data_IF_747324723183
#
_entry.id   IF_747324723183
#
_cell.length_a   1.000
_cell.length_b   1.000
_cell.length_c   1.000
_cell.angle_alpha   90.00
_cell.angle_beta   90.00
_cell.angle_gamma   90.00
#
_symmetry.space_group_name_H-M   'P 1'
#
loop_
_entity.id
_entity.type
_entity.pdbx_description
1 polymer ?
#
# COMPACT_ATOMS: atom_id res chain seq x y z
N UNK A 1 22.66 -64.30 -34.09
CA UNK A 1 22.34 -64.09 -32.94
C UNK A 1 22.07 -62.94 -32.28
N UNK A 2 21.59 -62.25 -32.09
CA UNK A 2 19.68 -62.68 -31.05
C UNK A 2 20.10 -63.48 -29.91
N UNK A 3 20.19 -63.19 -28.68
CA UNK A 3 19.22 -61.99 -28.21
C UNK A 3 19.33 -61.83 -26.44
N UNK A 4 18.80 -61.42 -25.83
CA UNK A 4 19.12 -60.49 -24.59
C UNK A 4 19.11 -60.39 -23.47
N UNK A 5 19.20 -59.38 -22.59
CA UNK A 5 18.30 -59.48 -21.13
C UNK A 5 19.55 -58.59 -20.30
N UNK A 6 19.73 -57.65 -19.33
CA UNK A 6 18.39 -57.03 -18.66
C UNK A 6 18.57 -56.00 -18.05
N UNK A 7 17.59 -54.49 -18.69
CA UNK A 7 18.23 -53.22 -17.57
C UNK A 7 17.47 -53.37 -15.93
N UNK A 8 17.97 -52.61 -14.96
CA UNK A 8 17.38 -52.54 -13.86
C UNK A 8 16.48 -51.26 -13.99
N UNK A 9 15.50 -51.71 -13.47
CA UNK A 9 14.06 -51.08 -13.08
C UNK A 9 14.14 -49.61 -12.58
N UNK A 10 14.16 -48.39 -12.99
CA UNK A 10 13.62 -47.56 -12.79
C UNK A 10 12.30 -47.40 -11.59
N UNK A 11 12.51 -47.56 -10.75
CA UNK A 11 11.13 -47.88 -9.71
C UNK A 11 10.70 -46.35 -9.74
N UNK A 12 9.39 -46.03 -9.93
CA UNK A 12 9.04 -45.18 -10.05
C UNK A 12 8.68 -44.51 -8.72
N UNK A 13 8.90 -43.29 -7.85
CA UNK A 13 8.28 -42.95 -6.74
C UNK A 13 8.09 -41.56 -7.17
N UNK A 14 7.03 -41.17 -8.31
CA UNK A 14 6.27 -39.63 -8.49
C UNK A 14 5.83 -39.62 -7.55
N UNK A 15 6.17 -38.62 -6.27
CA UNK A 15 5.84 -37.95 -5.48
C UNK A 15 5.01 -37.09 -5.58
N UNK A 16 3.59 -36.97 -6.32
CA UNK A 16 3.11 -35.95 -6.50
C UNK A 16 2.23 -35.61 -4.87
N UNK A 17 3.36 -34.91 -4.74
CA UNK A 17 2.40 -33.70 -3.60
C UNK A 17 1.46 -32.62 -3.78
N UNK A 18 0.63 -32.89 -4.31
CA UNK A 18 -0.59 -32.36 -4.66
C UNK A 18 -0.71 -31.74 -3.49
N UNK A 19 -0.28 -30.52 -2.94
CA UNK A 19 -0.40 -29.89 -1.70
C UNK A 19 -1.55 -29.08 -2.29
N UNK A 20 -2.62 -28.88 -1.77
CA UNK A 20 -3.52 -28.38 -2.10
C UNK A 20 -3.46 -26.88 -1.68
N UNK A 21 -3.44 -25.83 -2.56
CA UNK A 21 -3.63 -23.88 -3.23
C UNK A 21 -4.43 -23.28 -2.40
N UNK A 22 -4.83 -24.19 -0.92
CA UNK A 22 -5.70 -23.49 0.08
C UNK A 22 -5.06 -23.07 1.34
N UNK A 23 -5.14 -21.98 1.68
CA UNK A 23 -4.74 -21.20 2.87
C UNK A 23 -3.10 -20.33 3.14
N UNK A 24 -3.12 -19.50 2.75
CA UNK A 24 -2.64 -18.28 3.08
C UNK A 24 -3.39 -16.96 3.31
N UNK A 25 -3.98 -16.37 4.33
CA UNK A 25 -4.86 -15.19 3.96
C UNK A 25 -6.48 -15.05 4.93
N UNK A 26 -6.27 -16.02 6.39
CA UNK A 26 -7.07 -15.90 7.90
C UNK A 26 -5.33 -15.82 8.90
N UNK A 27 -5.78 -15.05 10.06
CA UNK A 27 -4.79 -14.69 10.94
C UNK A 27 -3.83 -14.09 10.96
N UNK A 28 -4.03 -12.62 10.88
CA UNK A 28 -2.75 -11.93 12.70
C UNK A 28 -3.84 -10.37 11.98
N UNK A 29 -5.08 -10.06 12.49
CA UNK A 29 -5.54 -8.69 12.42
C UNK A 29 -5.69 -8.90 14.20
N UNK A 30 -5.44 -9.34 15.36
CA UNK A 30 -6.16 -9.75 16.34
C UNK A 30 -4.41 -9.34 17.33
N UNK A 31 -3.09 -8.76 17.31
CA UNK A 31 -3.19 -8.51 18.60
C UNK A 31 -2.08 -7.21 19.22
N UNK A 32 -3.05 -6.29 19.59
CA UNK A 32 -3.16 -5.09 20.33
C UNK A 32 -2.38 -5.98 21.38
N UNK A 33 -0.99 -5.54 21.92
CA UNK A 33 -0.43 -5.81 22.87
C UNK A 33 -1.38 -5.13 24.34
N UNK A 34 -2.15 -5.68 25.38
CA UNK A 34 -3.18 -5.23 26.35
C UNK A 34 -1.96 -5.09 27.52
N UNK A 35 -1.16 -4.31 27.52
CA UNK A 35 -0.15 -4.26 28.64
C UNK A 35 -1.32 -3.58 30.17
N UNK A 36 -1.45 -4.45 30.93
CA UNK A 36 -1.92 -4.48 32.38
C UNK A 36 -1.32 -3.49 32.79
N UNK A 37 -1.70 -2.59 33.63
CA UNK A 37 -0.67 -1.91 34.54
C UNK A 37 -1.98 -1.61 35.40
N UNK A 38 -2.14 -1.87 36.70
CA UNK A 38 -2.67 -1.15 37.89
C UNK A 38 -1.34 -0.06 38.16
N UNK A 39 -1.97 0.61 38.77
CA UNK A 39 -1.05 2.20 38.84
C UNK A 39 -1.98 3.47 39.27
N UNK A 40 -2.61 3.57 40.45
CA UNK A 40 -3.40 4.38 41.00
C UNK A 40 -2.87 6.19 40.54
N UNK A 41 -4.17 6.94 40.63
CA UNK A 41 -3.89 8.23 40.81
C UNK A 41 -3.80 8.99 39.85
N UNK A 42 -4.54 10.18 39.97
CA UNK A 42 -4.38 11.71 38.89
C UNK A 42 -3.67 11.47 37.71
N UNK A 43 -4.33 10.80 36.19
CA UNK A 43 -3.88 11.39 34.81
C UNK A 43 -4.92 11.23 34.27
N UNK A 44 -5.90 11.69 34.62
CA UNK A 44 -7.22 11.50 33.90
C UNK A 44 -7.39 12.67 32.37
N UNK A 45 -6.39 13.65 32.24
CA UNK A 45 -6.54 14.76 31.04
C UNK A 45 -5.08 14.23 30.38
N UNK A 46 -4.55 13.45 30.39
CA UNK A 46 -3.42 13.16 29.63
C UNK A 46 -3.94 11.50 28.78
N UNK A 47 -4.96 10.76 28.58
CA UNK A 47 -5.06 9.78 28.05
C UNK A 47 -6.37 9.86 26.88
N UNK A 48 -6.91 11.42 27.12
CA UNK A 48 -8.38 11.27 26.38
C UNK A 48 -7.92 12.04 24.66
N UNK A 49 -6.96 12.09 24.57
CA UNK A 49 -6.30 13.04 23.23
C UNK A 49 -5.64 12.09 22.05
N UNK A 50 -5.73 11.10 21.94
CA UNK A 50 -5.44 10.55 20.90
C UNK A 50 -6.62 9.69 19.97
N UNK A 51 -7.71 10.79 20.07
CA UNK A 51 -8.51 10.19 18.94
C UNK A 51 -7.73 9.52 17.32
N UNK A 52 -8.07 8.77 17.26
CA UNK A 52 -7.93 7.94 15.99
C UNK A 52 -8.71 8.59 14.45
N UNK A 53 -8.08 9.31 14.13
CA UNK A 53 -8.49 10.04 12.64
C UNK A 53 -8.30 9.28 11.64
N UNK A 54 -9.36 9.32 10.95
CA UNK A 54 -9.57 7.98 9.68
C UNK A 54 -8.55 9.45 8.40
N UNK A 55 -8.60 8.41 7.55
CA UNK A 55 -8.15 9.15 5.97
C UNK A 55 -8.81 10.16 5.57
N UNK A 56 -10.48 9.81 5.77
CA UNK A 56 -11.62 10.45 5.29
C UNK A 56 -11.36 11.78 6.20
N UNK A 57 -11.26 11.86 7.64
CA UNK A 57 -11.11 13.10 8.65
C UNK A 57 -9.77 13.66 8.09
N UNK A 58 -8.67 13.31 8.05
CA UNK A 58 -7.40 13.81 7.61
C UNK A 58 -7.91 14.45 6.23
N UNK A 59 -8.47 13.83 5.21
CA UNK A 59 -8.50 14.18 3.93
C UNK A 59 -9.82 16.08 3.54
N UNK A 60 -10.43 15.53 4.57
CA UNK A 60 -12.11 16.80 4.80
C UNK A 60 -11.40 18.11 5.42
N UNK A 61 -9.91 17.73 6.45
CA UNK A 61 -9.38 18.80 7.34
C UNK A 61 -8.25 19.58 6.09
N UNK A 62 -7.61 18.77 5.42
CA UNK A 62 -6.55 19.40 4.34
C UNK A 62 -7.93 19.76 3.08
N UNK A 63 -8.66 19.51 2.91
CA UNK A 63 -9.13 20.11 2.18
C UNK A 63 -9.68 21.20 2.07
N UNK A 64 -10.10 21.27 3.25
CA UNK A 64 -10.62 22.63 4.12
C UNK A 64 -9.68 23.53 4.76
N UNK A 65 -8.31 23.35 4.19
CA UNK A 65 -6.60 24.21 4.38
C UNK A 65 -6.39 24.45 5.75
N UNK A 66 -7.10 23.25 6.81
CA UNK A 66 -6.70 23.54 8.36
C UNK A 66 -5.35 22.62 8.52
N UNK A 67 -4.76 23.28 9.45
CA UNK A 67 -3.62 23.19 10.26
C UNK A 67 -3.52 21.88 10.48
N UNK A 68 -4.41 21.52 11.50
CA UNK A 68 -4.47 20.10 11.90
C UNK A 68 -4.53 19.29 11.20
N UNK A 69 -5.76 18.81 9.76
CA UNK A 69 -5.53 18.47 9.16
C UNK A 69 -3.88 18.17 8.33
N UNK A 70 -3.30 19.25 7.92
CA UNK A 70 -1.84 19.38 7.25
C UNK A 70 -0.93 18.50 8.61
N UNK A 71 -1.18 18.51 9.24
CA UNK A 71 -0.27 18.14 10.85
C UNK A 71 -0.39 16.56 10.41
N UNK A 72 -2.21 15.82 10.35
CA UNK A 72 -1.98 14.59 10.35
C UNK A 72 -1.73 13.79 9.39
N UNK A 73 -1.54 14.69 8.32
CA UNK A 73 -1.20 13.86 7.17
C UNK A 73 0.13 13.68 6.87
N UNK A 74 0.87 14.99 7.50
CA UNK A 74 2.23 15.25 7.48
C UNK A 74 2.99 13.74 8.38
N UNK A 75 2.73 14.09 9.54
CA UNK A 75 3.02 12.82 10.61
C UNK A 75 2.79 11.47 9.98
N UNK A 76 1.63 11.56 9.05
CA UNK A 76 0.78 10.35 8.80
C UNK A 76 1.65 9.70 7.50
N UNK A 77 2.40 10.26 6.60
CA UNK A 77 2.35 10.06 5.27
C UNK A 77 3.62 10.72 4.50
N UNK A 78 4.53 11.23 5.38
CA UNK A 78 5.72 11.93 4.96
C UNK A 78 7.25 10.52 5.44
N UNK A 79 6.52 9.88 6.25
CA UNK A 79 7.78 8.45 6.17
C UNK A 79 7.72 7.88 5.02
N UNK A 80 6.85 7.90 5.03
CA UNK A 80 6.22 6.75 3.62
C UNK A 80 6.68 7.44 2.35
N UNK A 81 6.76 8.71 1.93
CA UNK A 81 7.06 9.59 1.08
C UNK A 81 9.05 9.12 0.81
N UNK A 82 9.48 9.84 2.19
CA UNK A 82 11.00 9.51 2.00
C UNK A 82 11.45 8.34 2.26
N UNK A 83 10.68 7.16 2.48
CA UNK A 83 10.73 5.78 2.16
C UNK A 83 11.18 5.40 0.68
N UNK A 84 9.96 5.72 -0.28
CA UNK A 84 9.55 5.66 -1.31
C UNK A 84 10.85 6.12 -2.69
N UNK A 85 11.09 8.15 -1.87
CA UNK A 85 12.32 8.16 -2.33
C UNK A 85 13.80 7.95 -1.82
N UNK A 86 13.76 7.60 -0.63
CA UNK A 86 15.43 6.96 -0.59
C UNK A 86 15.90 5.91 -1.04
N UNK A 87 14.56 5.13 -1.55
CA UNK A 87 14.85 3.90 -2.15
C UNK A 87 15.04 3.83 -3.76
N UNK A 88 13.82 4.32 -3.87
CA UNK A 88 13.89 4.50 -5.34
C UNK A 88 14.33 5.85 -6.13
N UNK A 89 14.82 6.96 -5.99
CA UNK A 89 14.82 8.01 -6.16
C UNK A 89 15.92 8.89 -5.54
N UNK A 90 17.21 8.14 -4.50
CA UNK A 90 18.26 8.10 -3.79
C UNK A 90 18.87 9.45 -4.37
N UNK A 91 18.83 10.07 -5.39
CA UNK A 91 19.11 11.60 -5.69
C UNK A 91 18.34 12.57 -5.56
N UNK A 92 16.98 12.37 -5.36
CA UNK A 92 15.78 13.00 -4.76
C UNK A 92 15.65 13.00 -3.20
N UNK A 93 15.97 12.24 -2.35
CA UNK A 93 15.96 12.09 -1.12
C UNK A 93 16.05 12.83 -0.21
N UNK A 94 16.32 14.18 -0.90
CA UNK A 94 16.87 15.19 0.08
C UNK A 94 15.67 16.08 0.77
N UNK A 95 15.70 16.52 1.93
CA UNK A 95 14.86 17.56 2.46
C UNK A 95 13.97 18.55 1.39
N UNK A 96 14.51 19.33 0.27
CA UNK A 96 14.04 20.20 -0.35
C UNK A 96 12.76 19.48 -1.16
N UNK A 97 12.78 18.11 -1.46
CA UNK A 97 12.17 17.19 -2.61
C UNK A 97 10.68 16.78 -1.50
N UNK A 98 11.11 16.67 -0.77
CA UNK A 98 9.99 16.09 0.20
C UNK A 98 9.29 17.62 0.44
N UNK A 99 9.81 18.90 1.14
CA UNK A 99 9.00 19.73 0.82
C UNK A 99 7.99 20.25 -0.57
N UNK A 100 8.86 20.51 -1.22
CA UNK A 100 7.90 20.98 -2.50
C UNK A 100 6.92 19.72 -3.00
N UNK A 101 7.15 18.60 -2.93
CA UNK A 101 6.29 17.31 -2.67
C UNK A 101 4.85 17.49 -2.07
N UNK A 102 5.10 17.68 -0.62
CA UNK A 102 4.17 18.31 0.18
C UNK A 102 3.32 19.36 -0.03
N UNK A 103 4.24 20.43 -0.53
CA UNK A 103 3.71 22.16 -0.97
C UNK A 103 2.85 21.43 -2.11
N UNK A 104 3.09 20.69 -3.41
CA UNK A 104 2.35 20.57 -4.50
C UNK A 104 1.28 19.75 -4.24
N UNK A 105 1.09 18.88 -3.00
CA UNK A 105 0.15 17.72 -2.73
C UNK A 105 -0.87 19.20 -1.84
N UNK A 106 -0.49 20.32 -1.55
CA UNK A 106 -1.62 21.63 -1.13
C UNK A 106 -2.45 22.05 -1.96
N UNK A 107 -1.23 22.16 -3.13
CA UNK A 107 -1.50 23.08 -4.61
C UNK A 107 -2.75 22.02 -5.09
N UNK A 108 -2.53 20.59 -5.36
CA UNK A 108 -3.40 19.92 -6.27
C UNK A 108 -4.33 18.95 -5.07
N UNK A 109 -4.87 19.10 -4.37
CA UNK A 109 -5.06 19.18 -2.69
C UNK A 109 -6.79 18.50 -3.42
N UNK A 110 -7.28 18.99 -4.37
CA UNK A 110 -8.34 18.07 -4.63
C UNK A 110 -8.73 16.98 -5.84
N UNK A 111 -7.26 16.69 -5.63
CA UNK A 111 -6.87 15.47 -6.56
C UNK A 111 -6.85 14.22 -5.92
N UNK A 112 -5.82 14.55 -5.16
CA UNK A 112 -5.32 13.63 -3.90
C UNK A 112 -6.32 13.41 -2.98
N UNK A 113 -7.09 14.06 -2.92
CA UNK A 113 -8.02 13.94 -1.54
C UNK A 113 -9.52 13.85 -1.79
N UNK A 114 -9.63 13.64 -2.80
CA UNK A 114 -10.87 13.00 -3.74
C UNK A 114 -11.70 12.30 -3.13
N UNK A 115 -12.93 12.64 -2.48
CA UNK A 115 -13.40 11.67 -1.88
C UNK A 115 -14.19 9.84 -2.50
N UNK A 116 -14.21 10.21 -3.51
CA UNK A 116 -14.16 8.43 -4.01
C UNK A 116 -12.38 7.82 -3.69
N UNK A 117 -11.44 8.23 -4.02
CA UNK A 117 -10.22 7.59 -3.66
C UNK A 117 -9.86 7.89 -2.40
N UNK A 118 -10.40 8.12 -1.23
CA UNK A 118 -9.98 8.46 0.50
C UNK A 118 -11.39 8.05 1.21
N UNK A 119 -11.99 7.28 0.49
CA UNK A 119 -13.08 6.19 0.97
C UNK A 119 -12.63 4.94 1.79
N UNK A 120 -11.28 4.53 1.69
CA UNK A 120 -10.40 3.78 2.48
C UNK A 120 -8.97 4.09 2.69
N UNK A 121 -8.41 3.71 3.71
CA UNK A 121 -6.70 4.05 4.10
C UNK A 121 -6.13 3.27 2.62
N UNK A 122 -6.29 1.69 2.62
CA UNK A 122 -5.82 1.36 1.81
C UNK A 122 -5.65 1.76 0.23
N UNK A 123 -7.13 2.28 -0.66
CA UNK A 123 -6.95 3.04 -1.31
C UNK A 123 -6.26 4.26 -1.39
N UNK A 124 -6.13 4.79 -0.65
CA UNK A 124 -5.27 6.18 -0.53
C UNK A 124 -3.89 5.96 -0.13
N UNK A 125 -3.67 5.02 0.32
CA UNK A 125 -1.86 4.50 -0.15
C UNK A 125 -1.18 4.13 -1.24
N UNK A 126 -2.10 3.70 -1.92
CA UNK A 126 -1.98 3.20 -3.65
C UNK A 126 -1.85 4.36 -4.32
N UNK A 127 -2.70 5.32 -4.44
CA UNK A 127 -2.69 6.29 -4.64
C UNK A 127 -1.60 7.81 -4.18
N UNK A 128 -1.42 7.63 -3.24
CA UNK A 128 -0.26 8.84 -2.63
C UNK A 128 1.15 7.94 -2.97
N UNK A 129 1.36 6.50 -3.15
CA UNK A 129 2.25 5.86 -3.49
C UNK A 129 2.47 6.53 -5.02
N UNK A 130 1.45 5.84 -5.67
CA UNK A 130 1.49 7.00 -7.32
C UNK A 130 2.30 8.35 -7.01
N UNK A 131 1.04 9.22 -6.48
CA UNK A 131 1.56 10.41 -6.37
C UNK A 131 2.91 10.53 -6.22
N UNK A 132 3.65 10.05 -5.04
CA UNK A 132 5.45 10.42 -4.36
C UNK A 132 6.09 9.65 -6.12
N UNK A 133 6.14 8.75 -6.52
CA UNK A 133 6.62 8.16 -7.92
C UNK A 133 6.36 8.82 -8.71
N UNK A 134 5.45 9.34 -9.48
CA UNK A 134 4.80 9.48 -10.55
C UNK A 134 5.46 11.13 -10.71
N UNK A 135 5.69 11.80 -9.16
CA UNK A 135 5.96 13.51 -9.30
C UNK A 135 7.78 13.09 -9.41
N UNK A 136 8.16 11.59 -8.70
CA UNK A 136 10.15 11.82 -9.09
C UNK A 136 10.38 11.16 -9.93
N UNK A 137 9.75 10.48 -11.12
CA UNK A 137 9.59 9.95 -12.47
C UNK A 137 9.89 11.47 -13.34
N UNK A 138 8.76 12.37 -13.29
CA UNK A 138 9.43 13.47 -13.69
C UNK A 138 10.60 14.30 -13.91
N UNK A 139 11.16 14.30 -12.70
CA UNK A 139 12.44 15.00 -12.36
C UNK A 139 13.28 13.99 -12.63
N UNK A 140 13.58 12.81 -12.76
CA UNK A 140 14.24 11.61 -13.01
C UNK A 140 13.88 10.60 -14.01
N UNK A 141 13.74 10.24 -15.38
CA UNK A 141 13.17 9.61 -15.80
C UNK A 141 14.16 8.06 -15.97
N UNK A 142 13.23 6.64 -15.52
CA UNK A 142 13.72 5.47 -15.55
C UNK A 142 14.43 5.46 -16.89
N UNK A 143 15.43 4.59 -17.40
CA UNK A 143 16.23 4.79 -18.54
C UNK A 143 15.74 3.74 -19.05
N UNK A 144 15.58 2.92 -20.20
CA UNK A 144 14.42 2.30 -20.71
C UNK A 144 14.82 0.86 -20.33
N UNK A 145 14.35 -0.20 -20.37
CA UNK A 145 14.65 -1.72 -19.62
C UNK A 145 14.96 -2.47 -20.68
N UNK A 146 15.99 -3.15 -20.41
CA UNK A 146 16.44 -3.96 -21.46
C UNK A 146 15.90 -5.11 -21.82
N UNK A 147 15.00 -5.50 -20.36
CA UNK A 147 13.82 -6.48 -20.71
C UNK A 147 12.73 -6.11 -20.83
N UNK A 148 12.18 -6.64 -21.83
CA UNK A 148 10.67 -5.96 -21.94
C UNK A 148 10.13 -6.86 -21.25
N UNK A 149 8.48 -5.77 -20.57
CA UNK A 149 7.60 -6.50 -19.46
C UNK A 149 6.91 -7.77 -19.67
N UNK A 150 6.33 -7.76 -21.25
CA UNK A 150 5.77 -9.03 -21.81
C UNK A 150 6.94 -10.33 -21.63
N UNK A 151 8.28 -9.95 -22.10
CA UNK A 151 8.85 -10.79 -21.61
C UNK A 151 9.63 -11.43 -20.19
N UNK A 152 9.21 -10.56 -19.24
CA UNK A 152 9.57 -10.51 -18.08
C UNK A 152 8.16 -11.80 -17.55
N UNK A 153 7.08 -10.96 -17.49
CA UNK A 153 5.74 -11.90 -17.86
C UNK A 153 5.65 -13.56 -18.31
N UNK A 154 6.22 -13.36 -19.52
CA UNK A 154 6.46 -14.57 -20.05
C UNK A 154 7.98 -15.43 -18.90
N UNK A 155 8.64 -14.92 -18.71
CA UNK A 155 10.21 -15.82 -17.89
C UNK A 155 9.48 -16.38 -16.77
N UNK A 156 8.47 -15.19 -15.72
CA UNK A 156 7.84 -15.38 -14.82
C UNK A 156 6.95 -16.42 -14.80
N UNK A 157 6.05 -16.57 -15.58
CA UNK A 157 4.66 -16.77 -15.41
C UNK A 157 4.50 -18.72 -15.24
N UNK A 158 5.77 -19.20 -15.30
CA UNK A 158 5.90 -20.45 -14.62
C UNK A 158 5.94 -20.57 -13.27
N UNK A 159 6.32 -19.69 -12.41
CA UNK A 159 6.40 -19.21 -11.12
C UNK A 159 5.09 -19.49 -10.57
N UNK A 160 5.74 -20.06 -9.31
CA UNK A 160 4.19 -19.43 -8.10
C UNK A 160 4.33 -18.00 -7.91
N UNK A 161 3.08 -18.00 -7.77
CA UNK A 161 2.77 -16.25 -7.64
C UNK A 161 3.78 -16.17 -6.14
N UNK A 162 4.41 -16.07 -5.32
CA UNK A 162 4.73 -15.96 -4.14
C UNK A 162 6.62 -15.49 -4.46
N UNK A 163 7.12 -16.76 -5.22
CA UNK A 163 8.17 -16.28 -5.75
C UNK A 163 8.59 -14.86 -6.83
N UNK A 164 7.42 -14.80 -7.82
CA UNK A 164 7.15 -13.62 -8.58
C UNK A 164 7.39 -12.47 -7.94
N UNK A 165 6.60 -12.42 -6.49
CA UNK A 165 6.48 -11.10 -5.41
C UNK A 165 7.71 -11.01 -4.88
N UNK A 166 8.63 -11.97 -5.11
CA UNK A 166 9.98 -11.94 -4.60
C UNK A 166 10.82 -11.28 -5.30
N UNK A 167 10.53 -11.60 -6.51
CA UNK A 167 11.50 -11.03 -7.24
C UNK A 167 10.72 -9.51 -7.83
N UNK A 168 9.37 -9.19 -7.58
CA UNK A 168 9.44 -7.70 -7.99
C UNK A 168 9.32 -6.96 -6.91
N UNK A 169 9.72 -7.82 -5.22
CA UNK A 169 10.06 -6.59 -4.28
C UNK A 169 12.27 -6.42 -4.32
N UNK A 170 12.66 -7.56 -4.57
CA UNK A 170 13.71 -7.27 -5.24
C UNK A 170 14.31 -6.74 -6.20
N UNK A 171 13.34 -6.43 -7.45
CA UNK A 171 13.52 -5.10 -8.40
C UNK A 171 13.51 -3.42 -7.59
N UNK A 172 12.16 -3.92 -6.51
CA UNK A 172 12.60 -2.72 -5.69
C UNK A 172 12.93 -2.53 -4.88
N UNK A 173 14.19 -2.80 -4.96
CA UNK A 173 15.13 -2.90 -4.06
C UNK A 173 15.08 -3.52 -2.40
N UNK A 174 14.05 -3.87 -2.46
CA UNK A 174 13.93 -4.66 -1.09
C UNK A 174 14.96 -5.60 -0.35
N UNK A 175 15.51 -5.86 0.68
CA UNK A 175 16.18 -6.56 1.28
C UNK A 175 15.65 -7.69 2.40
N UNK A 176 16.08 -9.24 1.93
CA UNK A 176 15.65 -10.30 2.43
C UNK A 176 14.89 -10.15 3.70
N UNK A 177 15.51 -9.63 4.80
CA UNK A 177 14.84 -9.45 5.63
C UNK A 177 13.54 -8.48 5.70
N UNK A 178 13.55 -7.62 4.72
CA UNK A 178 11.95 -6.81 4.04
C UNK A 178 10.76 -7.88 3.56
N UNK A 179 11.29 -8.46 2.32
CA UNK A 179 10.66 -9.53 1.54
C UNK A 179 10.37 -10.21 2.31
N UNK A 180 10.99 -11.29 3.56
CA UNK A 180 9.97 -12.07 4.33
C UNK A 180 9.20 -11.62 5.17
N UNK A 181 9.20 -10.18 5.44
CA UNK A 181 8.36 -9.16 6.62
C UNK A 181 7.24 -9.23 5.52
N UNK A 182 7.38 -8.52 4.50
CA UNK A 182 6.08 -8.44 3.82
C UNK A 182 5.01 -9.23 2.92
N UNK A 183 5.92 -10.85 2.65
CA UNK A 183 5.08 -11.50 1.42
C UNK A 183 5.25 -13.14 2.53
N UNK A 184 6.13 -13.39 4.42
CA UNK A 184 6.18 -14.32 4.52
C UNK A 184 6.77 -15.45 4.10
N UNK A 185 8.06 -15.15 3.36
CA UNK A 185 8.82 -15.92 3.08
C UNK A 185 10.40 -16.20 3.64
N UNK A 186 10.82 -16.84 3.77
CA UNK A 186 11.74 -16.90 4.79
C UNK A 186 13.01 -16.53 3.95
N UNK A 187 14.07 -15.20 4.19
CA UNK A 187 15.13 -15.01 3.76
C UNK A 187 16.18 -15.84 3.39
N UNK A 188 16.03 -17.18 3.76
CA UNK A 188 17.07 -17.96 2.82
C UNK A 188 16.21 -19.12 1.80
N UNK A 189 14.98 -18.55 1.79
CA UNK A 189 14.28 -19.28 0.34
C UNK A 189 13.80 -18.43 -0.64
N UNK A 190 13.38 -16.75 0.26
CA UNK A 190 13.81 -15.89 -0.72
C UNK A 190 15.66 -15.78 -1.93
N UNK A 191 16.26 -15.82 -1.03
CA UNK A 191 17.53 -15.97 -1.75
C UNK A 191 17.76 -17.01 -2.73
N UNK A 192 17.37 -18.05 -2.22
CA UNK A 192 17.05 -19.61 -3.00
C UNK A 192 16.39 -19.08 -4.75
N UNK A 193 15.43 -18.55 -4.42
CA UNK A 193 14.43 -18.14 -5.30
C UNK A 193 15.64 -16.79 -6.82
N UNK A 194 16.01 -16.08 -5.81
CA UNK A 194 16.84 -15.36 -6.81
C UNK A 194 17.92 -15.82 -7.06
N UNK A 195 18.84 -16.92 -6.55
CA UNK A 195 20.08 -17.55 -7.35
C UNK A 195 19.27 -18.30 -8.30
N UNK A 196 18.14 -18.78 -8.35
CA UNK A 196 17.81 -19.75 -9.22
C UNK A 196 17.32 -18.58 -10.73
N UNK A 197 17.47 -17.75 -10.34
CA UNK A 197 17.02 -16.53 -12.02
C UNK A 197 17.98 -16.93 -12.84
N UNK A 198 17.85 -17.57 -14.03
CA UNK A 198 18.72 -17.53 -15.21
C UNK A 198 19.65 -16.33 -15.63
N UNK A 199 21.18 -16.98 -15.68
CA UNK A 199 21.53 -15.25 -15.91
C UNK A 199 21.65 -14.64 -16.93
N UNK A 200 21.17 -14.79 -18.21
CA UNK A 200 20.80 -13.76 -18.93
C UNK A 200 19.50 -13.24 -18.86
N UNK A 201 18.64 -13.42 -17.45
CA UNK A 201 17.59 -12.62 -17.16
C UNK A 201 18.54 -11.33 -16.26
N UNK A 202 18.84 -12.31 -15.01
CA UNK A 202 19.95 -11.26 -13.89
C UNK A 202 20.51 -10.41 -14.98
N UNK A 203 21.25 -10.52 -15.52
CA UNK A 203 22.56 -9.53 -16.67
C UNK A 203 21.53 -8.60 -17.43
N UNK A 204 20.42 -8.55 -17.90
CA UNK A 204 19.66 -7.99 -18.36
C UNK A 204 18.72 -6.70 -17.61
N UNK A 205 18.41 -7.59 -16.27
CA UNK A 205 17.21 -7.16 -15.61
C UNK A 205 18.34 -6.28 -14.02
N UNK A 206 19.29 -6.81 -13.66
CA UNK A 206 20.00 -6.89 -12.18
C UNK A 206 19.38 -6.88 -11.10
N UNK A 207 18.26 -7.86 -10.81
CA UNK A 207 17.17 -8.18 -9.72
C UNK A 207 18.18 -8.64 -8.78
N UNK A 208 19.59 -9.17 -8.89
CA UNK A 208 20.05 -9.34 -7.62
C UNK A 208 20.97 -8.63 -7.09
N UNK A 209 21.21 -7.12 -8.09
CA UNK A 209 22.34 -6.40 -8.11
C UNK A 209 21.59 -5.31 -8.00
N UNK A 210 20.22 -4.42 -7.91
CA UNK A 210 19.62 -3.39 -7.50
C UNK A 210 20.48 -2.34 -6.02
N UNK A 211 21.55 -2.07 -6.65
CA UNK A 211 22.28 -1.29 -5.79
C UNK A 211 21.67 0.23 -6.16
N UNK A 212 21.93 0.93 -5.55
CA UNK A 212 21.49 2.70 -5.43
C UNK A 212 21.24 3.67 -6.71
N UNK A 213 21.11 2.65 -7.42
CA UNK A 213 20.66 3.48 -9.23
C UNK A 213 19.51 4.03 -9.45
N UNK A 214 18.16 4.05 -7.97
CA UNK A 214 17.19 4.72 -8.12
C UNK A 214 16.14 3.90 -8.88
N UNK A 215 15.12 4.04 -9.51
CA UNK A 215 14.23 3.17 -9.85
C UNK A 215 14.31 2.33 -10.84
N UNK A 216 13.84 1.12 -10.23
CA UNK A 216 14.63 -0.07 -11.67
C UNK A 216 13.57 0.12 -13.14
N UNK A 217 14.32 0.42 -13.75
CA UNK A 217 13.47 0.37 -15.49
C UNK A 217 11.90 -0.28 -15.71
N UNK A 218 12.43 -1.20 -15.34
CA UNK A 218 11.61 -2.71 -15.51
C UNK A 218 9.80 -2.48 -14.19
N UNK A 219 10.42 -1.99 -13.28
CA UNK A 219 8.92 -1.63 -12.66
C UNK A 219 8.36 -0.64 -13.19
N UNK A 220 8.50 0.73 -13.57
CA UNK A 220 8.05 1.77 -14.13
C UNK A 220 7.46 1.10 -16.04
N UNK A 221 8.20 0.34 -16.59
CA UNK A 221 7.26 0.23 -17.90
C UNK A 221 6.30 -0.76 -17.28
N UNK A 222 6.07 -2.00 -16.51
CA UNK A 222 5.36 -2.64 -15.92
C UNK A 222 4.03 -1.87 -15.79
N UNK A 223 4.34 -0.80 -14.87
CA UNK A 223 3.10 0.01 -13.96
C UNK A 223 2.21 0.97 -15.49
N UNK A 224 3.29 1.64 -16.48
CA UNK A 224 2.41 1.54 -17.80
C UNK A 224 1.73 0.81 -18.30
N UNK A 225 2.07 -0.27 -18.27
CA UNK A 225 0.88 -1.70 -19.07
C UNK A 225 -0.24 -1.72 -18.63
N UNK A 226 -0.56 -0.61 -18.16
CA UNK A 226 -2.58 -0.40 -17.79
C UNK A 226 -3.06 -0.97 -18.99
N UNK A 227 -3.72 -2.01 -18.60
CA UNK A 227 -5.05 -2.19 -20.03
C UNK A 227 -6.28 -2.25 -19.01
N UNK A 228 -7.70 -2.25 -19.96
CA UNK A 228 -9.00 -2.16 -19.50
C UNK A 228 -9.43 -3.52 -18.71
N UNK A 229 -8.63 -4.69 -19.04
CA UNK A 229 -8.61 -6.11 -18.57
C UNK A 229 -7.87 -5.54 -16.85
N UNK A 230 -7.23 -4.93 -16.72
CA UNK A 230 -6.67 -4.64 -15.44
C UNK A 230 -7.76 -4.36 -13.99
N UNK A 231 -7.47 -5.27 -13.14
CA UNK A 231 -8.59 -4.33 -11.95
C UNK A 231 -8.49 -3.11 -11.46
N UNK A 232 -9.37 -2.42 -10.61
CA UNK A 232 -9.50 -1.16 -9.99
C UNK A 232 -8.62 -1.26 -8.90
N UNK A 233 -7.98 -0.49 -8.44
CA UNK A 233 -6.98 -0.07 -7.64
C UNK A 233 -7.96 -0.33 -6.01
N UNK A 234 -8.96 -0.33 -5.94
CA UNK A 234 -10.15 -0.78 -4.88
C UNK A 234 -10.01 -1.81 -4.46
N UNK A 235 -10.04 -2.68 -5.41
CA UNK A 235 -10.26 -4.51 -5.38
C UNK A 235 -8.74 -5.02 -4.59
N UNK A 236 -7.62 -4.43 -5.16
CA UNK A 236 -6.42 -5.07 -4.74
C UNK A 236 -6.63 -4.18 -3.19
N UNK A 237 -6.71 -3.00 -2.67
CA UNK A 237 -7.10 -2.49 -1.25
C UNK A 237 -7.79 -3.31 -0.66
N UNK A 238 -9.13 -4.04 -1.27
CA UNK A 238 -10.36 -4.85 -0.23
C UNK A 238 -9.45 -6.53 -0.21
N UNK A 239 -8.54 -6.62 -1.22
CA UNK A 239 -7.88 -8.26 -0.80
C UNK A 239 -6.99 -8.12 0.20
N UNK A 240 -6.33 -6.91 0.27
CA UNK A 240 -5.73 -7.14 1.61
C UNK A 240 -6.31 -7.06 2.77
N UNK A 241 -7.34 -5.83 2.82
CA UNK A 241 -8.16 -5.90 4.13
C UNK A 241 -9.07 -6.66 4.43
N UNK A 242 -8.87 -7.90 3.59
CA UNK A 242 -9.98 -9.19 3.80
C UNK A 242 -11.55 -8.45 3.38
N UNK A 243 -11.77 -7.70 2.72
CA UNK A 243 -12.94 -7.48 2.62
C UNK A 243 -13.82 -7.42 1.47
N UNK A 244 -12.99 -8.78 0.92
CA UNK A 244 -13.91 -9.71 -0.46
C UNK A 244 -14.05 -10.36 -0.28
N UNK A 245 -15.61 -10.88 -0.76
CA UNK A 245 -16.30 -12.00 -0.78
C UNK A 245 -15.70 -13.36 -1.83
N UNK A 246 -15.75 -14.57 -1.03
CA UNK A 246 -15.09 -15.70 -1.40
C UNK A 246 -14.86 -15.57 -3.23
N UNK A 247 -15.85 -15.64 -3.84
CA UNK A 247 -15.61 -15.53 -5.67
C UNK A 247 -15.28 -14.34 -5.96
N UNK A 248 -15.19 -13.06 -5.07
CA UNK A 248 -14.10 -12.29 -5.34
C UNK A 248 -12.66 -12.10 -5.32
N UNK A 249 -12.37 -12.94 -4.23
CA UNK A 249 -11.37 -13.07 -3.85
C UNK A 249 -10.88 -14.47 -5.16
N UNK A 250 -11.24 -15.35 -5.13
CA UNK A 250 -11.00 -16.42 -6.32
C UNK A 250 -10.52 -15.44 -7.59
N UNK A 251 -11.64 -14.06 -8.04
CA UNK A 251 -11.82 -13.90 -9.26
C UNK A 251 -10.10 -13.06 -9.77
N UNK A 252 -10.14 -12.34 -8.28
CA UNK A 252 -8.79 -11.54 -7.86
C UNK A 252 -7.19 -12.15 -8.40
N UNK A 253 -7.28 -13.43 -7.29
CA UNK A 253 -6.35 -14.23 -7.35
C UNK A 253 -6.03 -15.24 -8.56
N UNK A 254 -7.15 -15.12 -9.57
CA UNK A 254 -6.57 -16.12 -11.06
C UNK A 254 -6.46 -14.63 -11.90
N UNK A 255 -6.47 -14.11 -11.80
CA UNK A 255 -6.53 -12.48 -12.41
C UNK A 255 -4.86 -12.09 -12.36
N UNK A 256 -4.32 -11.56 -11.13
CA UNK A 256 -3.15 -11.12 -10.51
C UNK A 256 -2.21 -12.61 -10.94
N UNK A 257 -2.81 -14.38 -11.22
CA UNK A 257 -1.65 -14.90 -11.41
C UNK A 257 -1.53 -14.79 -12.73
N UNK A 258 -1.96 -13.59 -13.67
CA UNK A 258 -2.40 -14.32 -15.40
C UNK A 258 -1.49 -12.33 -15.81
N UNK A 259 -1.47 -11.29 -14.88
CA UNK A 259 -1.65 -10.40 -15.10
C UNK A 259 -0.19 -9.58 -14.10
N UNK A 260 0.75 -9.49 -14.93
CA UNK A 260 2.10 -9.02 -13.96
C UNK A 260 2.14 -7.78 -13.57
N UNK A 261 1.29 -7.11 -14.20
CA UNK A 261 1.07 -5.21 -13.75
C UNK A 261 -0.17 -5.64 -12.74
N UNK A 262 -0.93 -6.21 -12.37
CA UNK A 262 -1.58 -6.39 -11.56
C UNK A 262 -1.02 -7.37 -10.09
N UNK A 263 -0.21 -8.25 -10.58
CA UNK A 263 0.85 -8.50 -9.72
C UNK A 263 1.70 -7.74 -8.89
N UNK A 264 2.25 -6.61 -9.59
CA UNK A 264 3.54 -5.65 -9.57
C UNK A 264 2.70 -4.82 -8.29
N UNK A 265 1.14 -4.34 -8.98
CA UNK A 265 0.79 -3.75 -7.87
C UNK A 265 0.07 -4.11 -6.63
N UNK A 266 -0.21 -5.16 -6.52
CA UNK A 266 -0.76 -6.01 -5.53
C UNK A 266 0.44 -5.88 -4.63
N UNK A 267 1.35 -6.24 -4.99
CA UNK A 267 2.89 -6.54 -4.17
C UNK A 267 3.10 -4.70 -4.00
N UNK A 268 3.43 -3.75 -4.55
CA UNK A 268 3.67 -2.46 -4.10
C UNK A 268 2.69 -1.74 -3.21
N UNK A 269 1.37 -2.68 -3.11
CA UNK A 269 0.54 -2.15 -2.10
C UNK A 269 0.90 -2.73 -0.65
N UNK A 270 1.27 -4.44 -0.93
CA UNK A 270 1.85 -5.06 0.11
C UNK A 270 3.28 -4.21 1.19
N UNK A 271 4.00 -3.63 -0.03
CA UNK A 271 5.49 -2.86 0.68
C UNK A 271 5.02 -1.46 1.64
N UNK A 272 3.76 -0.61 0.53
CA UNK A 272 3.03 0.16 1.19
C UNK A 272 2.74 0.49 2.80
N UNK A 273 1.78 -1.11 2.56
CA UNK A 273 1.06 -1.13 3.97
C UNK A 273 2.30 -1.66 5.13
N UNK A 274 3.02 -2.45 4.91
CA UNK A 274 4.20 -2.58 5.73
C UNK A 274 5.15 -1.70 6.33
N UNK A 275 5.25 -0.62 5.50
CA UNK A 275 6.07 0.52 5.81
C UNK A 275 5.66 1.76 6.48
N UNK A 276 3.91 1.58 5.79
CA UNK A 276 3.32 2.72 7.04
C UNK A 276 3.25 2.51 8.25
N UNK A 277 3.13 1.42 8.49
CA UNK A 277 2.87 0.80 10.26
C UNK A 277 4.61 1.14 11.06
N UNK A 278 5.36 0.70 9.94
CA UNK A 278 6.50 0.55 11.01
C UNK A 278 7.39 2.23 10.57
N UNK A 279 7.22 3.18 9.88
CA UNK A 279 8.09 3.80 9.73
C UNK A 279 7.64 5.15 10.34
N UNK A 280 8.33 6.18 11.22
CA UNK A 280 7.80 7.12 12.27
C UNK A 280 8.57 8.70 11.43
N UNK A 281 7.69 9.45 11.70
CA UNK A 281 8.60 10.81 11.72
C UNK A 281 8.91 11.51 13.54
N UNK A 282 9.76 12.35 13.14
CA UNK A 282 10.26 13.20 14.48
C UNK A 282 9.52 14.30 14.01
N UNK A 283 8.62 14.75 15.32
CA UNK A 283 8.49 16.42 16.13
C UNK A 283 8.86 17.30 15.13
N UNK A 284 10.48 17.79 14.82
CA UNK A 284 11.02 18.16 14.44
C UNK A 284 10.71 18.30 12.21
N UNK A 285 10.90 17.23 11.76
CA UNK A 285 10.21 17.04 10.23
C UNK A 285 9.21 17.65 10.02
N UNK A 286 8.01 17.00 10.69
CA UNK A 286 6.94 17.82 10.74
C UNK A 286 6.58 19.29 10.95
N UNK A 287 7.28 19.85 11.70
CA UNK A 287 7.24 21.18 12.27
C UNK A 287 8.24 22.33 10.92
N UNK A 288 9.12 21.60 10.62
CA UNK A 288 9.82 21.66 9.25
C UNK A 288 8.57 22.00 7.97
N UNK A 289 8.27 20.53 7.82
CA UNK A 289 6.93 20.66 6.52
C UNK A 289 5.91 21.81 7.05
N UNK A 290 5.12 21.60 7.88
CA UNK A 290 4.30 22.62 8.27
C UNK A 290 4.85 23.98 8.03
N UNK A 291 5.78 24.14 8.38
CA UNK A 291 6.45 25.91 8.08
C UNK A 291 6.20 26.30 6.62
N UNK A 292 6.58 25.21 6.20
CA UNK A 292 6.75 25.52 3.89
C UNK A 292 5.43 25.64 3.58
N UNK A 293 4.69 24.47 4.51
CA UNK A 293 3.15 24.92 4.18
C UNK A 293 2.62 26.37 4.20
N UNK A 294 3.05 26.86 5.32
CA UNK A 294 2.46 28.50 5.29
C UNK A 294 1.17 28.31 5.49
N UNK A 295 0.53 28.03 6.47
CA UNK A 295 -0.66 27.62 7.01
C UNK A 295 -1.32 28.32 8.12
N UNK A 296 -2.13 29.44 7.73
CA UNK A 296 -2.58 30.21 9.41
C UNK A 296 -2.96 29.22 10.42
N UNK A 297 -2.15 30.23 11.48
CA UNK A 297 -2.65 29.49 12.60
C UNK A 297 -4.32 29.73 12.80
N UNK A 298 -4.86 28.47 13.17
CA UNK A 298 -6.22 28.53 13.93
C UNK A 298 -6.59 29.51 14.95
N UNK A 299 -7.20 30.22 14.94
CA UNK A 299 -7.63 30.75 16.53
C UNK A 299 -8.72 29.05 16.63
N UNK A 300 -8.26 29.70 17.92
CA UNK A 300 -7.96 28.11 18.46
C UNK A 300 -9.71 27.21 19.08
N UNK A 301 -10.80 27.71 18.90
CA UNK A 301 -12.52 27.14 19.07
C UNK A 301 -12.92 26.89 18.06
N UNK A 302 -12.22 27.09 16.85
CA UNK A 302 -13.49 26.59 15.62
C UNK A 302 -12.83 25.84 14.34
N UNK A 303 -11.29 25.20 14.80
CA UNK A 303 -10.50 24.37 14.32
C UNK A 303 -10.07 23.15 14.69
N UNK A 304 -10.56 22.79 15.49
CA UNK A 304 -9.99 21.65 16.29
C UNK A 304 -10.71 20.36 15.09
N UNK A 305 -10.33 19.16 15.35
CA UNK A 305 -10.89 18.14 14.85
C UNK A 305 -12.19 17.76 15.80
N UNK A 306 -12.62 18.22 16.75
CA UNK A 306 -13.00 18.16 18.00
C UNK A 306 -14.52 19.19 17.45
N UNK A 307 -14.47 20.15 16.46
CA UNK A 307 -15.51 21.05 16.16
C UNK A 307 -16.32 20.63 14.89
N UNK A 308 -15.59 19.80 13.99
CA UNK A 308 -15.61 18.98 12.71
C UNK A 308 -16.73 18.04 12.99
N UNK A 309 -16.33 17.40 14.13
CA UNK A 309 -17.71 15.94 14.26
C UNK A 309 -18.77 16.88 15.25
N UNK A 310 -18.61 17.91 15.81
CA UNK A 310 -19.69 18.69 15.98
C UNK A 310 -20.51 19.48 15.36
N UNK A 311 -19.69 19.94 13.80
CA UNK A 311 -20.51 20.35 12.41
C UNK A 311 -21.20 19.87 11.78
N UNK A 312 -20.80 18.07 11.98
CA UNK A 312 -21.59 17.05 10.62
C UNK A 312 -22.09 16.53 11.53
N UNK A 313 -22.36 16.54 12.68
CA UNK A 313 -22.87 15.55 14.15
C UNK A 313 -24.31 16.71 13.44
N UNK A 314 -24.33 17.92 13.81
CA UNK A 314 -25.59 19.12 14.09
C UNK A 314 -25.56 19.23 12.45
N UNK A 315 -25.17 18.83 11.58
CA UNK A 315 -25.66 19.01 10.05
C UNK A 315 -26.54 17.61 9.58
N UNK A 316 -26.11 16.29 10.28
CA UNK A 316 -26.91 14.88 10.12
C UNK A 316 -27.96 15.39 10.98
N UNK A 317 -28.17 15.97 12.50
CA UNK A 317 -29.04 16.29 13.41
C UNK A 317 -30.20 17.37 12.46
N UNK A 318 -29.67 18.03 11.51
CA UNK A 318 -30.79 18.88 10.87
C UNK A 318 -31.39 18.37 10.00
N UNK A 319 -30.70 17.87 9.05
CA UNK A 319 -31.19 16.34 7.88
C UNK A 319 -32.13 15.73 8.32
N UNK A 320 -32.41 14.97 9.73
CA UNK A 320 -32.99 14.36 10.46
C UNK A 320 -34.13 14.79 10.93
N UNK A 321 -34.04 16.08 11.46
CA UNK A 321 -35.01 16.84 12.06
C UNK A 321 -35.91 17.47 10.95
N UNK A 322 -35.60 17.71 9.60
CA UNK A 322 -36.31 17.77 8.38
C UNK A 322 -37.20 16.86 7.92
N UNK A 323 -36.81 15.72 7.95
CA UNK A 323 -37.86 14.71 7.73
C UNK A 323 -38.18 13.51 8.29
N UNK A 324 -39.73 13.41 8.45
CA UNK A 324 -40.47 12.36 9.03
C UNK A 324 -41.12 13.07 10.28
N UNK A 325 -42.01 13.97 9.75
CA UNK A 325 -43.53 13.89 10.63
C UNK A 325 -44.20 13.11 9.59
N UNK A 326 -44.52 11.64 8.77
CA UNK A 326 -46.11 11.41 8.40
C UNK A 326 -46.30 11.14 9.84
N UNK A 327 -47.26 11.82 10.34
CA UNK A 327 -48.50 11.20 10.89
C UNK A 327 -49.61 10.93 9.65
N UNK A 328 -49.62 9.57 10.02
CA UNK A 328 -50.95 8.62 8.57
C UNK A 328 -51.48 7.89 9.74
N UNK A 329 -51.92 8.87 10.39
CA UNK A 329 -53.05 7.68 11.22
C UNK A 329 -53.53 6.52 10.71
N UNK A 330 -53.34 5.13 11.06
CA UNK A 330 -54.22 3.86 11.25
C UNK A 330 -55.48 4.10 11.54
N UNK A 331 -56.79 4.56 10.96
CA UNK A 331 -57.72 4.10 11.35
C UNK A 331 -58.41 2.69 10.89
N UNK A 332 -58.87 1.65 11.84
CA UNK A 332 -59.20 0.52 11.58
C UNK A 332 -61.08 1.29 11.55
N UNK A 333 -61.80 0.37 10.63
CA UNK A 333 -63.61 -0.13 10.51
C UNK A 333 -63.97 0.03 9.30
N UNK A 334 -64.21 -1.40 8.69
CA UNK A 334 -64.95 -2.23 8.85
C UNK A 334 -64.54 -3.36 8.19
#
# INVERSE_FOLDING_TARGET
>A
MRSPGEAPERSGEEASLLLPSAWIGAFAFAEIPRSRREGSGTNGEAFMTKRIATIHDIAQACLADRREGWRAFVEGYLPLARHLLSRRFPTLAGTSMLEELFQLTRRKRGTLFDPAGTTSTSLFLLRFGDFVLGEARRRVRPAAPRCSPDRMARDLAPLPRIERQVILLALAGMTLPEIDAIVRVSAQRAQGILDAIPAELEEETAIVHTGPEGEHPLLAAIEEQRSTECLDDRIHGRALDGCLSWKAREDFERHIEGCLRCLARFTFYQELVFFQRKLETTPEEVAAILQVLDLSEGTGEHGSIRGIRRRVGRWFERIAGKGMTSEGTLRGTE
#
